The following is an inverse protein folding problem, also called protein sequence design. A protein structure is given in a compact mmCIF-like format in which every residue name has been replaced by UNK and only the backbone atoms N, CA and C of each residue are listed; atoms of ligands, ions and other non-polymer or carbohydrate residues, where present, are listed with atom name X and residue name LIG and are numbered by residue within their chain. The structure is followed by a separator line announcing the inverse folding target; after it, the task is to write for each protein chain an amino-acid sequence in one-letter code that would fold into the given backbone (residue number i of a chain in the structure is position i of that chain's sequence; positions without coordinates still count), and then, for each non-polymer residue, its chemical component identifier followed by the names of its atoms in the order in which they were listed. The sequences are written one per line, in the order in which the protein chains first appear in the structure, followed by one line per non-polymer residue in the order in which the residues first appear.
data_IF_538429552872
#
_entry.id   IF_538429552872
#
_cell.length_a   1.000
_cell.length_b   1.000
_cell.length_c   1.000
_cell.angle_alpha   90.00
_cell.angle_beta   90.00
_cell.angle_gamma   90.00
#
_symmetry.space_group_name_H-M   'P 1'
#
loop_
_entity.id
_entity.type
_entity.pdbx_description
1 polymer ?
#
# COMPACT_ATOMS: atom_id res chain seq x y z
N UNK A 1 -63.03 -26.33 51.97
CA UNK A 1 -62.75 -25.48 52.73
C UNK A 1 -61.70 -23.84 51.87
N UNK A 2 -61.79 -23.25 51.94
CA UNK A 2 -61.54 -22.11 52.14
C UNK A 2 -60.17 -21.54 52.40
N UNK A 3 -59.78 -20.37 51.92
CA UNK A 3 -60.44 -19.06 51.29
C UNK A 3 -59.39 -18.48 50.37
N UNK A 4 -59.69 -17.58 49.47
CA UNK A 4 -59.97 -16.09 49.06
C UNK A 4 -58.37 -15.29 49.34
N UNK A 5 -58.65 -13.65 48.26
CA UNK A 5 -59.47 -13.27 48.29
C UNK A 5 -58.83 -12.35 46.52
N UNK A 6 -60.05 -11.70 46.65
CA UNK A 6 -60.35 -10.25 45.16
C UNK A 6 -58.96 -9.58 45.20
N UNK A 7 -59.24 -9.00 43.94
CA UNK A 7 -60.42 -7.54 43.61
C UNK A 7 -59.98 -7.44 42.45
N UNK A 8 -61.07 -6.74 42.02
CA UNK A 8 -61.82 -5.72 40.94
C UNK A 8 -61.17 -4.60 40.80
N UNK A 9 -60.69 -3.72 39.87
CA UNK A 9 -60.67 -2.42 40.34
C UNK A 9 -60.49 -2.02 38.69
N UNK A 10 -61.69 -1.54 38.50
CA UNK A 10 -61.97 -0.27 37.43
C UNK A 10 -61.13 0.78 37.22
N UNK A 11 -60.41 1.07 36.07
CA UNK A 11 -59.32 2.66 36.00
C UNK A 11 -60.49 3.28 34.96
N UNK A 12 -60.01 4.16 35.44
CA UNK A 12 -61.09 5.66 34.29
C UNK A 12 -60.05 6.04 33.30
N UNK A 13 -60.89 6.45 32.15
CA UNK A 13 -60.02 6.93 31.12
C UNK A 13 -59.59 8.88 31.31
N UNK A 14 -58.78 8.67 31.41
CA UNK A 14 -58.12 10.03 31.32
C UNK A 14 -57.02 10.27 30.20
N UNK A 15 -57.66 11.08 28.99
CA UNK A 15 -56.83 11.44 28.35
C UNK A 15 -55.99 12.42 28.98
N UNK A 16 -54.39 12.27 28.29
CA UNK A 16 -53.95 13.81 28.47
C UNK A 16 -52.95 14.08 26.94
N UNK A 17 -53.12 15.19 27.23
CA UNK A 17 -52.82 15.62 25.19
C UNK A 17 -51.13 15.87 25.18
N UNK A 18 -50.40 15.25 24.15
CA UNK A 18 -49.57 16.02 23.25
C UNK A 18 -47.64 15.79 24.62
N UNK A 19 -46.89 14.88 23.85
CA UNK A 19 -45.85 14.71 23.83
C UNK A 19 -45.00 14.80 22.30
N UNK A 20 -44.57 15.43 22.06
CA UNK A 20 -44.03 15.64 20.60
C UNK A 20 -42.58 14.88 20.95
N UNK A 21 -42.67 13.67 19.65
CA UNK A 21 -41.63 13.18 19.26
C UNK A 21 -40.44 13.72 19.15
N UNK A 22 -39.64 13.95 19.98
CA UNK A 22 -38.28 14.87 19.82
C UNK A 22 -37.16 13.24 19.01
N UNK A 23 -37.30 13.75 17.78
CA UNK A 23 -36.48 12.56 16.48
C UNK A 23 -34.83 12.87 17.28
N UNK A 24 -34.84 11.52 17.77
CA UNK A 24 -33.28 11.35 18.77
C UNK A 24 -32.68 11.06 17.03
N UNK A 25 -32.03 12.09 17.22
CA UNK A 25 -30.57 11.69 15.94
C UNK A 25 -30.24 10.63 16.12
N UNK A 26 -29.80 9.65 14.98
CA UNK A 26 -29.22 8.29 14.98
C UNK A 26 -27.08 8.71 15.21
N UNK A 27 -26.80 8.20 15.99
CA UNK A 27 -25.37 8.62 16.32
C UNK A 27 -24.33 8.58 15.31
N UNK A 28 -24.00 9.97 14.69
CA UNK A 28 -23.53 10.70 13.94
C UNK A 28 -22.31 9.23 13.36
N UNK A 29 -22.39 8.29 12.39
CA UNK A 29 -20.98 7.39 12.40
C UNK A 29 -19.76 8.21 12.58
N UNK A 30 -19.01 8.05 13.28
CA UNK A 30 -17.15 8.16 13.21
C UNK A 30 -16.70 8.32 11.89
N UNK A 31 -16.08 9.24 11.15
CA UNK A 31 -15.32 9.05 9.97
C UNK A 31 -14.79 7.72 10.00
N UNK A 32 -14.91 6.61 8.71
CA UNK A 32 -14.29 5.38 8.92
C UNK A 32 -12.67 5.72 8.33
N UNK A 33 -11.90 5.53 8.79
CA UNK A 33 -10.49 5.81 8.17
C UNK A 33 -10.70 5.09 6.62
N UNK A 34 -9.91 5.70 5.61
CA UNK A 34 -9.70 5.52 4.25
C UNK A 34 -9.20 3.99 4.12
N UNK A 35 -9.48 3.24 2.93
CA UNK A 35 -9.50 1.37 2.78
C UNK A 35 -7.91 0.86 2.60
N UNK A 36 -7.84 2.06 1.91
CA UNK A 36 -6.37 2.18 1.69
C UNK A 36 -5.25 1.82 3.02
N UNK A 37 -5.81 2.31 4.33
CA UNK A 37 -5.37 2.38 5.63
C UNK A 37 -5.36 0.93 6.18
N UNK A 38 -6.47 0.54 6.32
CA UNK A 38 -7.39 -0.53 6.95
C UNK A 38 -6.15 -1.93 6.63
N UNK A 39 -6.40 -2.60 7.43
CA UNK A 39 -6.21 -4.06 7.00
C UNK A 39 -6.70 -4.88 5.57
N UNK A 40 -5.88 -4.61 4.93
CA UNK A 40 -6.28 -5.24 3.07
C UNK A 40 -5.81 -4.37 2.29
N UNK A 41 -5.68 -2.93 2.80
CA UNK A 41 -4.94 -1.53 2.17
C UNK A 41 -3.47 -2.03 2.17
N UNK A 42 -2.95 -1.14 0.58
CA UNK A 42 -1.66 -1.32 0.48
C UNK A 42 -0.69 -0.42 1.61
N UNK A 43 -1.80 0.74 2.01
CA UNK A 43 -0.75 1.72 3.50
C UNK A 43 -1.24 0.61 4.85
N UNK A 44 -1.92 -0.32 4.86
CA UNK A 44 -1.87 -1.14 6.25
C UNK A 44 -0.74 -1.00 7.26
N UNK A 45 -0.86 -0.29 8.35
CA UNK A 45 0.19 -0.62 8.96
C UNK A 45 0.13 -2.02 9.99
N UNK A 46 1.46 -2.53 9.50
CA UNK A 46 1.47 -3.91 10.46
C UNK A 46 2.67 -3.83 11.48
N UNK A 47 2.52 -3.97 12.64
CA UNK A 47 3.51 -3.81 13.40
C UNK A 47 3.52 -4.75 15.06
N UNK A 48 4.13 -4.29 15.90
CA UNK A 48 3.47 -4.89 17.32
C UNK A 48 2.45 -4.50 18.02
N UNK A 49 1.95 -3.18 17.86
CA UNK A 49 0.46 -2.47 18.30
C UNK A 49 -0.50 -2.71 17.08
N UNK A 50 0.16 -3.12 15.70
CA UNK A 50 -1.46 -3.17 15.15
C UNK A 50 -1.02 -4.50 14.37
N UNK A 51 -1.91 -5.34 14.64
CA UNK A 51 -1.98 -6.64 14.13
C UNK A 51 -2.96 -7.13 13.46
N UNK A 52 -2.25 -8.13 12.23
CA UNK A 52 -3.75 -9.09 11.54
C UNK A 52 -4.32 -10.01 12.34
N UNK A 53 -5.41 -10.45 12.15
CA UNK A 53 -6.26 -11.59 12.88
C UNK A 53 -5.66 -12.96 12.46
N UNK A 54 -5.76 -14.06 12.98
CA UNK A 54 -5.57 -15.22 13.47
C UNK A 54 -6.02 -15.84 11.64
N UNK A 55 -6.65 -15.06 11.14
CA UNK A 55 -7.75 -15.68 9.83
C UNK A 55 -7.55 -14.71 8.53
N UNK A 56 -6.62 -13.70 8.79
CA UNK A 56 -6.45 -13.13 7.64
C UNK A 56 -5.48 -13.59 6.86
N UNK A 57 -6.01 -13.81 5.47
CA UNK A 57 -5.09 -14.48 4.11
C UNK A 57 -5.84 -13.56 2.89
N UNK A 58 -4.51 -12.98 2.57
CA UNK A 58 -5.05 -11.65 1.06
C UNK A 58 -6.05 -12.95 0.24
N UNK A 59 -6.82 -12.44 -0.49
CA UNK A 59 -7.68 -13.60 -1.80
C UNK A 59 -7.08 -13.41 -3.50
N UNK A 60 -5.45 -12.07 -3.37
CA UNK A 60 -5.33 -12.29 -4.06
C UNK A 60 -3.79 -12.55 -4.35
N UNK A 61 -3.46 -13.55 -3.79
CA UNK A 61 -2.11 -14.56 -3.49
C UNK A 61 -1.76 -14.81 -5.22
N UNK A 62 -0.34 -13.98 -5.49
CA UNK A 62 0.30 -14.93 -6.86
C UNK A 62 1.86 -15.15 -6.83
N UNK A 63 2.36 -16.59 -7.43
CA UNK A 63 4.04 -16.27 -7.75
C UNK A 63 4.19 -15.74 -8.49
N UNK A 64 4.76 -14.37 -8.30
CA UNK A 64 5.69 -13.51 -9.46
C UNK A 64 6.41 -14.55 -10.12
N UNK A 65 6.62 -13.95 -11.89
CA UNK A 65 8.21 -14.39 -11.88
C UNK A 65 9.11 -14.05 -12.10
N UNK A 66 9.53 -14.49 -10.67
CA UNK A 66 10.99 -13.56 -10.64
C UNK A 66 11.93 -14.61 -10.07
N UNK A 67 13.19 -14.58 -10.32
CA UNK A 67 14.43 -15.82 -9.41
C UNK A 67 14.33 -15.42 -8.72
N UNK A 68 14.62 -17.01 -8.13
CA UNK A 68 15.07 -16.95 -6.63
C UNK A 68 16.19 -18.43 -6.77
N UNK A 69 17.33 -18.27 -5.52
CA UNK A 69 18.19 -19.15 -5.33
C UNK A 69 18.10 -20.42 -5.73
N UNK A 70 16.82 -21.18 -5.64
CA UNK A 70 16.73 -22.17 -5.80
C UNK A 70 15.25 -22.66 -5.91
N UNK A 71 14.50 -23.80 -6.47
CA UNK A 71 13.26 -23.93 -7.32
C UNK A 71 12.84 -24.21 -5.69
N UNK A 72 13.04 -25.51 -4.89
CA UNK A 72 12.50 -25.60 -3.36
C UNK A 72 12.13 -24.23 -2.69
N UNK A 73 12.47 -22.98 -3.03
CA UNK A 73 11.82 -21.84 -2.26
C UNK A 73 11.07 -21.50 -2.83
N UNK A 74 10.08 -21.81 -4.15
CA UNK A 74 9.36 -21.06 -5.03
C UNK A 74 8.06 -20.77 -4.33
N UNK A 75 8.20 -21.78 -3.25
CA UNK A 75 6.54 -21.86 -2.36
C UNK A 75 6.84 -20.96 -1.20
N UNK A 76 7.32 -20.19 -0.96
CA UNK A 76 7.51 -18.76 0.12
C UNK A 76 7.76 -17.47 -1.30
N UNK A 77 7.40 -17.69 -2.32
CA UNK A 77 7.81 -16.32 -3.04
C UNK A 77 6.26 -16.01 -3.24
N UNK A 78 5.14 -15.64 -2.42
CA UNK A 78 3.84 -15.11 -2.98
C UNK A 78 3.60 -13.56 -2.45
N UNK A 79 2.98 -13.32 -3.36
CA UNK A 79 2.64 -11.42 -3.40
C UNK A 79 1.40 -11.03 -3.54
N UNK A 80 0.53 -10.53 -2.97
CA UNK A 80 -0.54 -10.28 -3.63
C UNK A 80 -0.34 -9.47 -5.17
N UNK A 81 -1.31 -9.74 -5.94
CA UNK A 81 -0.67 -9.63 -7.42
C UNK A 81 -0.60 -8.49 -7.82
N UNK A 82 -0.76 -7.10 -7.09
CA UNK A 82 -0.25 -5.85 -7.81
C UNK A 82 1.63 -5.96 -7.35
N UNK A 83 1.47 -6.07 -6.04
CA UNK A 83 2.94 -6.16 -5.37
C UNK A 83 3.87 -7.48 -6.54
N UNK A 84 3.18 -8.06 -6.58
CA UNK A 84 4.00 -9.37 -7.36
C UNK A 84 4.11 -8.72 -8.76
N UNK A 85 3.50 -8.29 -9.43
CA UNK A 85 3.80 -7.19 -10.90
C UNK A 85 4.88 -6.77 -10.42
N UNK A 86 4.12 -5.14 -9.81
CA UNK A 86 5.71 -4.44 -9.48
C UNK A 86 7.06 -5.22 -9.07
N UNK A 87 6.76 -5.98 -8.42
CA UNK A 87 8.36 -7.17 -8.48
C UNK A 87 8.86 -7.87 -9.64
N UNK A 88 8.13 -7.83 -10.21
CA UNK A 88 8.70 -8.29 -11.82
C UNK A 88 9.72 -7.54 -12.55
N UNK A 89 8.78 -5.87 -12.51
CA UNK A 89 9.04 -4.90 -12.99
C UNK A 89 9.74 -3.97 -12.59
N UNK A 90 10.38 -4.61 -11.16
CA UNK A 90 11.62 -4.01 -10.42
C UNK A 90 13.08 -5.02 -10.31
N UNK A 91 12.89 -5.87 -10.81
CA UNK A 91 13.55 -6.98 -11.26
C UNK A 91 14.24 -6.92 -12.72
N UNK A 92 13.54 -7.08 -13.33
CA UNK A 92 13.84 -6.63 -14.83
C UNK A 92 14.35 -5.36 -15.22
N UNK A 93 13.75 -4.08 -14.29
CA UNK A 93 14.41 -3.01 -14.77
C UNK A 93 16.64 -3.13 -13.91
N UNK A 94 16.31 -3.88 -12.68
CA UNK A 94 17.57 -4.17 -12.28
C UNK A 94 18.60 -4.61 -13.23
N UNK A 95 17.98 -5.51 -14.30
CA UNK A 95 18.93 -6.34 -15.03
C UNK A 95 19.10 -5.18 -16.32
N UNK A 96 18.09 -5.06 -16.34
CA UNK A 96 18.39 -3.68 -17.67
C UNK A 96 18.71 -2.74 -17.54
N UNK A 97 18.48 -2.06 -16.53
CA UNK A 97 19.36 -0.93 -16.85
C UNK A 97 20.94 -1.20 -16.18
N UNK A 98 21.30 -2.00 -15.18
CA UNK A 98 22.61 -1.92 -14.38
C UNK A 98 23.11 -3.53 -14.82
N UNK A 99 22.03 -4.51 -15.20
CA UNK A 99 22.99 -6.04 -15.39
C UNK A 99 22.92 -6.75 -14.05
N UNK A 100 22.29 -5.89 -12.96
CA UNK A 100 22.18 -6.47 -11.83
C UNK A 100 21.11 -7.61 -11.57
N UNK A 101 21.29 -8.87 -11.39
CA UNK A 101 20.22 -9.75 -10.90
C UNK A 101 19.97 -10.43 -9.53
N UNK A 102 19.03 -9.83 -9.35
CA UNK A 102 17.74 -9.73 -8.16
C UNK A 102 17.41 -11.12 -7.95
N UNK A 103 17.21 -11.99 -5.98
CA UNK A 103 16.90 -13.05 -6.11
C UNK A 103 15.75 -12.39 -4.93
N UNK A 104 14.41 -13.57 -5.37
CA UNK A 104 13.55 -13.34 -4.26
C UNK A 104 13.75 -14.41 -3.19
N UNK A 105 13.37 -14.20 -2.27
CA UNK A 105 13.74 -15.51 -0.87
C UNK A 105 12.73 -15.65 0.23
N UNK A 106 11.55 -14.66 0.40
CA UNK A 106 10.99 -14.62 1.00
C UNK A 106 9.58 -13.93 1.02
N UNK A 107 8.33 -13.66 0.58
CA UNK A 107 7.34 -13.26 0.10
C UNK A 107 6.36 -13.47 1.28
N UNK A 108 5.04 -13.54 0.54
CA UNK A 108 3.86 -14.14 2.11
C UNK A 108 4.28 -15.26 3.36
N UNK A 109 3.93 -15.26 4.60
CA UNK A 109 3.91 -15.94 5.22
C UNK A 109 2.71 -15.79 6.16
N UNK A 110 1.59 -16.87 6.29
CA UNK A 110 0.31 -17.44 7.02
C UNK A 110 0.76 -17.09 8.31
N UNK A 111 -0.07 -16.47 9.35
CA UNK A 111 -0.09 -16.34 10.70
C UNK A 111 0.26 -17.74 11.24
N UNK A 112 -0.04 -19.06 10.90
CA UNK A 112 0.81 -20.68 11.71
C UNK A 112 2.15 -20.47 11.27
N UNK A 113 2.56 -19.96 10.05
CA UNK A 113 3.86 -20.06 9.67
C UNK A 113 5.01 -19.52 10.39
N UNK A 114 4.10 -18.05 10.90
CA UNK A 114 4.73 -16.98 11.22
C UNK A 114 5.20 -17.22 13.31
N UNK A 115 3.95 -17.90 13.46
CA UNK A 115 4.05 -18.26 15.05
C UNK A 115 5.03 -19.67 15.24
N UNK A 116 4.96 -20.50 14.56
CA UNK A 116 6.06 -21.47 14.21
C UNK A 116 7.28 -20.97 14.14
N UNK A 117 8.10 -19.89 13.44
CA UNK A 117 8.87 -19.14 13.52
C UNK A 117 9.56 -18.66 14.63
N UNK A 118 8.53 -18.01 15.34
CA UNK A 118 8.56 -17.03 16.80
C UNK A 118 9.03 -18.19 17.98
N UNK A 119 8.33 -19.19 17.93
CA UNK A 119 7.96 -19.96 18.82
C UNK A 119 9.66 -20.78 18.59
N UNK A 120 9.91 -20.82 17.47
CA UNK A 120 11.63 -21.97 17.23
C UNK A 120 12.39 -21.04 18.00
N UNK A 121 12.32 -19.53 17.41
CA UNK A 121 13.47 -18.48 18.15
C UNK A 121 13.04 -18.10 19.59
N UNK A 122 11.96 -18.39 20.23
CA UNK A 122 12.13 -18.30 21.45
C UNK A 122 12.63 -19.49 22.31
N UNK A 123 12.35 -20.81 21.44
CA UNK A 123 13.01 -22.24 22.10
C UNK A 123 15.04 -21.66 21.84
N UNK A 124 15.29 -21.15 20.74
CA UNK A 124 16.43 -21.05 20.68
C UNK A 124 16.95 -19.87 21.76
N UNK A 125 16.47 -19.26 21.84
CA UNK A 125 16.96 -17.74 22.55
C UNK A 125 16.75 -17.89 23.91
N UNK A 126 15.87 -18.77 24.71
CA UNK A 126 15.76 -18.91 26.17
C UNK A 126 14.88 -18.07 26.09
N UNK A 127 13.71 -16.70 25.83
CA UNK A 127 13.02 -15.60 26.31
C UNK A 127 12.49 -15.14 25.31
N UNK A 128 11.39 -14.91 25.68
CA UNK A 128 10.24 -14.06 24.75
C UNK A 128 10.43 -13.00 23.97
N UNK A 129 10.80 -12.20 24.95
CA UNK A 129 11.48 -10.72 24.92
C UNK A 129 12.62 -10.93 24.20
N UNK A 130 13.89 -11.41 24.37
CA UNK A 130 14.67 -11.41 23.29
C UNK A 130 14.27 -12.10 21.95
N UNK A 131 13.20 -13.12 21.43
CA UNK A 131 13.15 -13.35 20.50
C UNK A 131 12.13 -12.17 19.68
N UNK A 132 11.31 -11.69 20.26
CA UNK A 132 10.86 -10.44 20.02
C UNK A 132 11.77 -9.15 19.07
N UNK A 133 12.27 -9.46 19.47
CA UNK A 133 13.65 -8.07 18.69
C UNK A 133 14.23 -9.10 17.36
N UNK A 134 13.81 -10.09 16.79
CA UNK A 134 14.72 -10.88 16.23
C UNK A 134 13.67 -11.69 15.09
N UNK A 135 12.67 -11.65 15.79
CA UNK A 135 11.55 -12.33 14.94
C UNK A 135 10.21 -12.08 15.62
N UNK A 136 9.40 -11.16 14.57
CA UNK A 136 7.84 -10.57 14.92
C UNK A 136 6.94 -11.78 15.55
N UNK A 137 6.48 -11.53 16.59
CA UNK A 137 5.04 -12.41 17.27
C UNK A 137 4.07 -12.60 15.78
N UNK A 138 3.49 -13.81 15.40
CA UNK A 138 2.37 -13.44 14.92
C UNK A 138 1.34 -13.03 14.82
N UNK A 139 0.97 -12.14 14.03
CA UNK A 139 -0.11 -11.11 14.18
C UNK A 139 0.77 -9.91 13.93
N UNK A 140 2.25 -10.22 13.98
CA UNK A 140 2.52 -8.44 14.34
C UNK A 140 3.81 -8.58 12.86
N UNK A 141 3.85 -9.45 11.41
CA UNK A 141 4.56 -9.13 10.81
C UNK A 141 4.30 -8.87 9.13
N UNK A 142 4.73 -7.87 8.90
CA UNK A 142 4.25 -7.43 7.68
C UNK A 142 3.84 -8.33 6.32
N UNK A 143 5.26 -9.51 6.17
CA UNK A 143 4.76 -10.87 5.46
C UNK A 143 3.34 -11.22 5.52
N UNK A 144 2.81 -11.22 6.57
CA UNK A 144 1.43 -11.44 6.78
C UNK A 144 0.87 -10.69 5.89
N UNK A 145 0.93 -9.26 5.58
CA UNK A 145 0.19 -8.99 4.27
C UNK A 145 0.19 -9.27 2.94
N UNK A 146 1.18 -10.18 2.60
CA UNK A 146 1.62 -10.63 1.35
C UNK A 146 1.94 -9.45 0.53
N UNK A 147 2.32 -8.34 0.94
CA UNK A 147 3.24 -6.83 0.52
C UNK A 147 4.14 -6.89 0.66
N UNK A 148 5.43 -7.87 0.96
CA UNK A 148 6.66 -7.75 1.74
C UNK A 148 7.40 -8.92 0.95
N UNK A 149 8.33 -8.48 0.38
CA UNK A 149 9.21 -9.70 -0.17
C UNK A 149 10.69 -9.12 0.06
N UNK A 150 11.56 -10.10 1.30
CA UNK A 150 12.88 -10.26 1.37
C UNK A 150 13.82 -10.68 -0.26
N UNK A 151 14.74 -9.93 -0.35
CA UNK A 151 15.06 -9.53 -1.24
C UNK A 151 16.94 -10.10 -1.33
N UNK A 152 17.47 -10.75 -1.91
CA UNK A 152 18.93 -11.23 -2.18
C UNK A 152 19.70 -11.07 -3.54
N UNK A 153 20.56 -11.14 -3.84
CA UNK A 153 21.36 -11.24 -4.84
C UNK A 153 22.32 -12.37 -4.94
N UNK A 154 22.51 -12.69 -6.16
CA UNK A 154 23.55 -14.40 -6.43
C UNK A 154 25.39 -13.92 -5.60
N UNK A 155 25.22 -12.27 -5.61
CA UNK A 155 26.52 -11.91 -4.83
C UNK A 155 26.77 -11.91 -3.19
N UNK A 156 25.20 -11.91 -2.57
CA UNK A 156 24.97 -12.07 -1.31
C UNK A 156 23.77 -12.87 -0.98
N UNK A 157 23.38 -14.18 -0.56
CA UNK A 157 22.54 -14.91 -0.13
C UNK A 157 21.98 -15.32 1.45
N UNK A 158 22.37 -14.02 1.95
CA UNK A 158 22.13 -13.94 3.20
C UNK A 158 21.33 -12.81 2.84
N UNK A 159 20.03 -12.78 4.02
CA UNK A 159 19.40 -11.89 4.88
C UNK A 159 20.06 -10.79 5.92
N UNK A 160 21.34 -10.41 5.21
CA UNK A 160 22.34 -9.48 7.14
C UNK A 160 22.51 -8.19 5.97
N UNK A 161 22.62 -7.31 6.95
CA UNK A 161 23.51 -6.07 6.54
C UNK A 161 24.30 -5.78 5.45
N UNK A 162 25.48 -6.68 4.99
CA UNK A 162 26.32 -7.08 3.74
C UNK A 162 25.20 -6.86 2.87
N UNK A 163 24.48 -7.38 2.56
CA UNK A 163 23.26 -7.17 1.35
C UNK A 163 22.98 -5.56 0.39
N UNK A 164 23.06 -4.91 1.66
CA UNK A 164 22.76 -3.38 1.62
C UNK A 164 24.37 -2.98 1.40
N UNK A 165 25.21 -3.58 1.04
CA UNK A 165 26.76 -2.94 1.03
C UNK A 165 27.06 -3.73 -0.45
N UNK A 166 26.35 -4.46 -1.31
CA UNK A 166 26.31 -4.82 -2.54
C UNK A 166 25.41 -4.06 -3.59
N UNK A 167 26.32 -4.45 -4.82
CA UNK A 167 25.42 -3.08 -5.68
C UNK A 167 24.39 -3.54 -5.90
N UNK A 168 23.75 -4.30 -5.76
CA UNK A 168 22.41 -5.06 -6.63
C UNK A 168 21.68 -4.58 -4.99
N UNK A 169 21.78 -4.59 -3.67
CA UNK A 169 21.29 -4.17 -2.77
C UNK A 169 21.06 -2.52 -2.34
N UNK A 170 22.48 -1.89 -2.88
CA UNK A 170 22.27 -0.20 -2.85
C UNK A 170 21.39 0.18 -4.25
N UNK A 171 21.27 -0.69 -4.87
CA UNK A 171 20.36 0.23 -6.61
C UNK A 171 18.78 -0.17 -5.72
N UNK A 172 18.72 -1.81 -5.19
CA UNK A 172 17.39 -1.86 -5.04
C UNK A 172 16.68 -0.61 -3.64
N UNK A 173 17.35 -0.42 -2.69
CA UNK A 173 17.40 0.85 -2.15
C UNK A 173 17.43 2.24 -2.08
N UNK A 174 17.87 2.49 -3.48
CA UNK A 174 17.72 3.94 -4.09
C UNK A 174 16.44 3.69 -5.32
N UNK A 175 16.12 2.51 -5.94
CA UNK A 175 15.55 2.28 -6.78
C UNK A 175 13.46 1.74 -6.44
N UNK A 176 13.99 1.01 -5.51
CA UNK A 176 12.54 0.38 -5.40
C UNK A 176 11.47 1.34 -5.01
N UNK A 177 10.91 2.27 -5.10
CA UNK A 177 10.19 3.53 -4.60
C UNK A 177 9.48 3.62 -6.22
N UNK A 178 10.38 3.38 -7.42
CA UNK A 178 9.94 3.53 -8.87
C UNK A 178 8.92 2.59 -8.95
N UNK A 179 9.09 1.31 -8.45
CA UNK A 179 7.86 0.26 -8.36
C UNK A 179 7.07 -0.02 -7.25
N UNK A 180 6.57 1.33 -6.80
CA UNK A 180 5.91 1.41 -5.14
C UNK A 180 6.29 0.45 -4.31
N UNK A 181 8.10 0.27 -3.76
CA UNK A 181 8.16 -0.94 -3.04
C UNK A 181 9.34 0.69 -1.68
N UNK A 182 9.47 -0.09 -0.62
CA UNK A 182 9.90 0.95 0.16
C UNK A 182 11.15 -0.17 0.65
N UNK A 183 12.08 0.62 1.26
CA UNK A 183 12.81 -0.08 2.06
C UNK A 183 12.33 0.38 3.56
N UNK A 184 11.60 -0.80 3.81
CA UNK A 184 11.21 -0.89 5.56
C UNK A 184 11.69 -0.28 6.82
N UNK A 185 12.73 -0.99 6.55
CA UNK A 185 13.84 -1.05 7.90
C UNK A 185 15.08 -0.61 7.39
N UNK A 186 14.90 1.17 8.05
CA UNK A 186 16.50 1.67 8.27
C UNK A 186 16.63 2.01 9.80
N UNK A 187 18.26 1.84 9.81
CA UNK A 187 18.64 2.17 11.22
C UNK A 187 18.21 3.39 12.01
N UNK A 188 18.32 4.79 10.91
CA UNK A 188 17.73 6.09 11.69
C UNK A 188 16.49 6.41 12.07
N UNK A 189 15.65 4.71 11.41
CA UNK A 189 14.14 4.73 12.07
C UNK A 189 13.99 4.05 12.76
N UNK A 190 14.84 3.02 13.90
CA UNK A 190 14.86 2.06 14.57
C UNK A 190 13.62 2.63 15.73
N UNK A 191 13.85 3.97 16.08
CA UNK A 191 13.17 4.29 17.40
C UNK A 191 11.87 4.58 17.08
N UNK A 192 11.54 4.75 15.59
CA UNK A 192 9.74 4.45 15.32
C UNK A 192 8.94 3.51 15.11
N UNK A 193 9.98 2.71 13.95
CA UNK A 193 10.03 1.38 13.39
C UNK A 193 9.61 0.10 15.12
N UNK A 194 11.05 0.46 15.67
CA UNK A 194 10.93 -0.75 16.69
C UNK A 194 11.49 -2.06 16.24
N UNK A 195 12.37 -1.94 15.00
CA UNK A 195 13.11 -3.09 14.18
C UNK A 195 14.31 -2.54 14.27
N UNK A 196 15.48 -3.46 13.53
CA UNK A 196 16.62 -2.69 13.18
C UNK A 196 16.49 -2.61 11.88
N UNK A 197 17.95 -2.19 11.52
CA UNK A 197 18.28 -2.12 10.06
C UNK A 197 18.11 -3.54 9.17
N UNK A 198 17.02 -3.63 8.09
CA UNK A 198 17.23 -4.90 7.03
C UNK A 198 17.24 -3.84 5.97
N UNK A 199 18.46 -4.20 4.95
CA UNK A 199 18.39 -4.05 3.78
C UNK A 199 17.57 -4.43 2.92
N UNK A 200 17.40 -5.94 2.83
CA UNK A 200 16.68 -6.79 2.37
C UNK A 200 15.57 -6.81 2.06
N UNK A 201 14.63 -5.76 3.00
CA UNK A 201 13.22 -6.06 3.69
C UNK A 201 12.49 -4.92 2.77
N UNK A 202 11.91 -5.52 1.97
CA UNK A 202 10.73 -4.43 0.84
C UNK A 202 9.99 -4.61 1.37
N UNK A 203 8.87 -3.47 1.09
CA UNK A 203 7.25 -3.06 1.74
C UNK A 203 6.71 -2.52 0.42
N UNK A 204 5.68 -2.75 -0.37
CA UNK A 204 4.97 -2.51 -1.36
C UNK A 204 3.81 -1.90 -0.55
N UNK A 205 3.58 -0.47 -1.48
CA UNK A 205 2.52 0.45 -1.17
C UNK A 205 2.09 1.46 -2.02
N UNK A 206 2.03 0.90 -2.90
CA UNK A 206 2.41 1.44 -4.16
C UNK A 206 3.39 2.58 -4.45
N UNK A 207 3.24 3.00 -5.90
CA UNK A 207 4.26 4.04 -6.37
C UNK A 207 3.97 5.58 -5.90
N UNK A 208 2.82 5.80 -6.17
CA UNK A 208 2.69 7.64 -5.80
C UNK A 208 3.32 7.55 -4.24
N UNK A 209 2.96 6.25 -3.03
CA UNK A 209 3.36 6.51 -2.15
C UNK A 209 4.31 6.23 -1.54
N UNK A 210 5.12 5.28 -2.59
CA UNK A 210 6.49 4.97 -2.08
C UNK A 210 7.48 6.11 -2.57
N UNK A 211 7.42 6.70 -3.78
CA UNK A 211 7.67 8.02 -4.22
C UNK A 211 8.09 8.83 -3.34
N UNK A 212 7.02 9.31 -3.05
CA UNK A 212 6.35 10.28 -1.78
C UNK A 212 7.22 10.26 -0.37
N UNK A 213 7.64 8.76 0.21
CA UNK A 213 7.99 8.50 1.41
C UNK A 213 9.49 8.72 0.79
N UNK A 214 10.07 8.14 -0.06
CA UNK A 214 11.23 7.90 -0.80
C UNK A 214 11.78 9.31 -1.00
N UNK A 215 11.03 10.87 -0.97
CA UNK A 215 11.08 11.53 -1.29
C UNK A 215 11.55 12.36 0.04
N UNK A 216 10.34 12.47 0.61
CA UNK A 216 10.60 12.85 2.48
C UNK A 216 11.66 12.07 3.35
N UNK A 217 12.32 10.98 2.64
CA UNK A 217 13.12 10.04 3.65
C UNK A 217 12.19 9.91 5.53
N UNK A 218 11.10 9.33 5.57
CA UNK A 218 10.30 8.42 6.27
C UNK A 218 10.13 7.48 6.56
N UNK A 219 9.83 6.70 7.38
CA UNK A 219 9.52 5.44 7.94
C UNK A 219 7.53 5.43 7.80
N UNK A 220 7.41 4.24 7.38
CA UNK A 220 5.82 3.92 6.89
C UNK A 220 4.69 4.44 8.04
N UNK A 221 4.88 4.37 9.23
CA UNK A 221 4.97 4.75 10.44
C UNK A 221 4.35 5.95 10.77
N UNK A 222 5.44 6.61 10.22
CA UNK A 222 5.17 8.57 10.12
C UNK A 222 4.39 9.21 8.69
N UNK A 223 4.63 7.99 7.67
CA UNK A 223 3.63 8.63 6.68
C UNK A 223 2.59 8.38 6.92
N UNK A 224 1.84 7.40 7.15
CA UNK A 224 0.58 6.92 7.89
C UNK A 224 0.04 7.76 8.84
N UNK A 225 0.65 7.57 9.87
CA UNK A 225 -0.26 9.71 10.77
C UNK A 225 -0.92 10.50 10.17
N UNK A 226 0.55 10.75 8.82
CA UNK A 226 -0.01 12.16 8.07
C UNK A 226 -0.85 11.79 7.21
N UNK A 227 -1.18 10.85 6.01
CA UNK A 227 -1.69 10.56 5.54
C UNK A 227 -2.98 10.39 6.07
N UNK A 228 -3.55 9.62 6.99
CA UNK A 228 -4.85 9.47 7.97
C UNK A 228 -5.26 10.64 7.50
N UNK A 229 -5.00 11.89 7.60
CA UNK A 229 -5.70 13.16 7.31
C UNK A 229 -6.28 13.89 6.08
N UNK A 230 -5.58 13.29 4.88
CA UNK A 230 -6.36 13.39 3.89
C UNK A 230 -7.24 12.64 3.41
N UNK A 231 -8.41 13.38 2.48
CA UNK A 231 -9.20 12.10 1.82
C UNK A 231 -9.02 10.69 1.27
N UNK A 232 -9.68 10.16 1.84
CA UNK A 232 -9.59 8.96 0.86
C UNK A 232 -9.07 8.79 -0.73
N UNK A 233 -9.62 9.74 -1.53
CA UNK A 233 -9.37 9.78 -2.98
C UNK A 233 -8.23 10.24 -3.43
N UNK A 234 -7.45 10.91 -2.42
CA UNK A 234 -6.20 12.02 -2.56
C UNK A 234 -5.14 10.60 -2.39
N UNK A 235 -5.61 9.73 -1.75
CA UNK A 235 -4.52 8.72 -1.20
C UNK A 235 -4.83 7.50 -2.26
N UNK A 236 -5.52 7.39 -3.05
CA UNK A 236 -5.90 6.49 -3.50
C UNK A 236 -5.58 7.40 -5.49
N UNK A 237 -5.71 8.44 -5.85
CA UNK A 237 -5.51 9.34 -6.68
C UNK A 237 -4.30 10.33 -6.93
N UNK A 238 -3.87 10.84 -5.77
CA UNK A 238 -2.85 11.51 -5.58
C UNK A 238 -1.55 11.22 -6.13
N UNK A 239 -1.07 12.73 -6.92
CA UNK A 239 0.51 12.13 -7.49
C UNK A 239 1.66 11.93 -6.04
N UNK A 240 2.49 11.38 -6.56
CA UNK A 240 3.52 11.77 -5.59
C UNK A 240 3.97 12.67 -5.30
N UNK A 241 4.06 13.31 -5.88
CA UNK A 241 4.75 15.19 -5.71
C UNK A 241 3.57 15.78 -4.49
N UNK A 242 2.18 15.55 -4.89
CA UNK A 242 1.11 16.17 -4.29
C UNK A 242 1.25 15.36 -2.66
N UNK A 243 0.99 13.88 -2.57
CA UNK A 243 1.60 13.49 -1.50
C UNK A 243 2.37 13.69 -0.78
N UNK A 244 3.97 13.93 -1.17
CA UNK A 244 4.59 14.30 -0.45
C UNK A 244 4.97 15.92 -0.27
N UNK A 245 4.11 16.64 -0.78
CA UNK A 245 4.02 18.14 -0.40
C UNK A 245 2.81 18.45 0.72
N UNK A 246 1.89 17.43 0.67
CA UNK A 246 0.66 17.20 1.76
C UNK A 246 1.22 16.81 3.35
N UNK A 247 1.82 15.97 2.95
CA UNK A 247 2.33 15.41 4.15
C UNK A 247 3.47 15.97 4.57
N UNK A 248 4.62 16.67 4.00
CA UNK A 248 5.76 17.45 4.36
C UNK A 248 5.33 18.86 5.31
N UNK A 249 4.40 19.35 4.32
CA UNK A 249 3.25 20.49 5.14
C UNK A 249 2.95 20.15 6.78
N UNK A 250 2.23 19.43 6.34
CA UNK A 250 1.74 18.56 7.68
C UNK A 250 2.47 18.05 9.12
N UNK A 251 3.84 17.90 8.33
CA UNK A 251 4.92 17.28 9.06
C UNK A 251 5.87 18.45 9.88
N UNK A 252 5.26 19.53 8.98
CA UNK A 252 6.35 20.60 9.52
C UNK A 252 5.07 21.28 10.49
N UNK A 253 3.76 21.21 10.69
CA UNK A 253 2.89 21.74 11.26
C UNK A 253 2.15 22.90 10.51
N UNK A 254 2.03 22.81 9.40
CA UNK A 254 1.52 23.71 8.28
C UNK A 254 0.47 23.34 8.22
N UNK A 255 -0.84 24.12 7.86
CA UNK A 255 -2.04 23.61 7.35
C UNK A 255 -2.00 23.50 5.45
N UNK A 256 -1.88 22.59 5.21
CA UNK A 256 -2.28 22.87 3.20
C UNK A 256 -3.13 23.26 2.74
N UNK A 257 -2.65 24.48 2.08
CA UNK A 257 -3.47 25.74 1.71
C UNK A 257 -4.60 25.01 0.92
N UNK A 258 -4.49 23.74 0.32
CA UNK A 258 -5.21 22.99 -0.45
C UNK A 258 -5.84 21.85 0.16
N UNK A 259 -5.51 21.87 1.59
CA UNK A 259 -6.44 20.62 2.18
C UNK A 259 -7.70 20.85 2.25
N UNK A 260 -8.30 22.26 2.44
CA UNK A 260 -9.95 22.44 2.81
C UNK A 260 -10.29 22.17 1.82
N UNK A 261 -9.75 23.01 0.07
CA UNK A 261 -10.34 22.65 -1.36
C UNK A 261 -10.53 21.26 -1.75
N UNK A 262 -9.32 20.21 -1.52
CA UNK A 262 -9.49 18.67 -1.38
C UNK A 262 -10.49 18.03 -0.27
N UNK A 263 -11.41 18.58 0.84
CA UNK A 263 -11.95 17.85 1.70
C UNK A 263 -13.36 18.22 1.32
N UNK A 264 -13.51 19.27 0.24
CA UNK A 264 -14.77 19.90 0.24
C UNK A 264 -14.96 19.87 -1.31
N UNK A 265 -14.39 19.05 -2.09
CA UNK A 265 -13.75 19.09 -3.74
C UNK A 265 -15.42 17.76 -4.24
N UNK A 266 -16.03 18.84 -5.03
CA UNK A 266 -17.11 18.13 -5.91
C UNK A 266 -16.29 17.59 -7.18
N UNK A 267 -16.13 17.94 -7.51
CA UNK A 267 -15.11 17.45 -8.72
C UNK A 267 -13.36 17.13 -7.85
N UNK A 268 -13.17 15.50 -7.92
CA UNK A 268 -11.83 15.15 -7.29
C UNK A 268 -11.16 15.36 -7.95
N UNK A 269 -11.11 14.84 -9.27
CA UNK A 269 -10.38 15.17 -10.73
C UNK A 269 -9.55 16.48 -10.74
N UNK A 270 -10.19 17.34 -10.69
CA UNK A 270 -9.98 18.77 -10.71
C UNK A 270 -9.42 19.11 -9.78
N UNK A 271 -10.00 18.65 -7.90
CA UNK A 271 -9.27 19.22 -7.30
C UNK A 271 -7.57 18.98 -6.78
N UNK A 272 -7.74 17.21 -7.59
CA UNK A 272 -6.27 16.39 -7.55
C UNK A 272 -5.41 17.35 -8.18
N UNK A 273 -5.61 17.69 -9.57
CA UNK A 273 -4.91 18.81 -10.81
C UNK A 273 -4.59 20.16 -9.83
N UNK A 274 -5.35 20.79 -9.80
CA UNK A 274 -5.13 22.31 -8.83
C UNK A 274 -4.57 21.94 -7.35
N UNK A 275 -4.28 21.03 -6.89
CA UNK A 275 -3.63 20.56 -5.89
C UNK A 275 -2.38 20.12 -5.99
N UNK A 276 -1.98 19.55 -7.27
CA UNK A 276 -0.79 19.13 -7.39
C UNK A 276 0.19 20.37 -7.96
N UNK A 277 -0.67 21.51 -8.61
CA UNK A 277 0.64 22.33 -9.32
C UNK A 277 1.45 23.04 -8.50
N UNK A 278 0.97 23.40 -7.00
CA UNK A 278 1.78 24.12 -6.22
C UNK A 278 3.35 23.36 -6.05
N UNK A 279 3.00 21.82 -5.97
CA UNK A 279 4.42 20.80 -5.78
C UNK A 279 4.85 20.29 -7.03
N UNK A 280 4.34 20.47 -8.61
CA UNK A 280 5.29 20.13 -9.65
C UNK A 280 6.96 20.61 -9.88
N UNK A 281 7.38 19.74 -9.78
CA UNK A 281 8.68 20.79 -10.83
C UNK A 281 9.09 20.73 -11.78
N UNK A 282 9.62 22.31 -11.59
CA UNK A 282 9.61 22.94 -13.08
C UNK A 282 9.49 22.19 -14.45
N UNK A 283 8.50 22.66 -15.46
CA UNK A 283 8.31 22.09 -16.86
C UNK A 283 7.79 20.62 -16.87
N UNK A 284 7.33 20.13 -15.39
CA UNK A 284 6.83 19.24 -15.13
C UNK A 284 4.72 19.56 -15.48
N UNK A 285 4.12 18.46 -15.93
CA UNK A 285 3.16 19.13 -16.16
C UNK A 285 2.72 17.67 -14.82
N UNK A 286 1.08 17.77 -14.75
CA UNK A 286 0.39 17.16 -13.54
C UNK A 286 0.20 15.92 -14.43
N UNK A 287 0.09 15.29 -15.77
CA UNK A 287 -0.10 14.63 -16.44
C UNK A 287 0.95 13.71 -16.24
N UNK A 288 2.26 14.26 -16.11
CA UNK A 288 3.91 13.49 -16.31
C UNK A 288 3.74 12.97 -14.64
N UNK A 289 3.43 13.83 -13.63
CA UNK A 289 3.45 13.31 -13.05
C UNK A 289 2.66 12.27 -11.93
N UNK A 290 0.89 12.17 -12.84
CA UNK A 290 0.12 11.20 -12.69
C UNK A 290 0.79 9.66 -12.87
N UNK A 291 1.23 10.21 -14.14
CA UNK A 291 1.48 8.67 -15.48
C UNK A 291 2.57 8.35 -14.54
N UNK A 292 3.60 8.75 -13.69
CA UNK A 292 4.70 8.17 -13.36
C UNK A 292 3.97 7.13 -12.09
N UNK A 293 3.14 7.70 -10.97
CA UNK A 293 2.61 7.24 -10.26
C UNK A 293 1.43 6.29 -11.04
N UNK A 294 0.82 6.23 -11.53
CA UNK A 294 -0.01 5.16 -12.24
C UNK A 294 0.24 5.03 -13.34
N UNK A 295 1.26 4.40 -14.02
CA UNK A 295 1.86 4.03 -15.23
C UNK A 295 0.42 3.14 -15.78
N UNK A 296 -0.37 3.83 -17.17
CA UNK A 296 -1.84 3.24 -17.64
C UNK A 296 -0.73 2.19 -18.25
N UNK A 297 -1.46 0.67 -18.41
CA UNK A 297 -1.22 -0.33 -19.38
C UNK A 297 -0.55 0.63 -21.26
N UNK A 298 0.03 0.30 -21.51
CA UNK A 298 0.05 1.29 -22.61
C UNK A 298 -0.68 1.22 -23.96
N UNK A 299 -1.24 2.36 -24.09
CA UNK A 299 -2.42 2.58 -25.25
C UNK A 299 -1.58 1.57 -26.37
N UNK A 300 -2.61 0.28 -26.17
CA UNK A 300 -2.58 -0.55 -27.83
C UNK A 300 -2.65 0.87 -28.59
N UNK A 301 -1.72 1.48 -29.49
CA UNK A 301 -1.94 2.14 -30.78
C UNK A 301 -3.37 1.65 -31.32
N UNK A 302 -4.43 1.99 -31.72
CA UNK A 302 -5.55 2.13 -32.34
C UNK A 302 -5.42 1.30 -33.85
N UNK A 303 -5.79 0.23 -33.93
CA UNK A 303 -5.68 -0.01 -35.27
C UNK A 303 -5.45 0.52 -36.25
N UNK A 304 -4.51 0.22 -36.82
CA UNK A 304 -4.16 1.14 -38.03
C UNK A 304 -5.66 0.75 -39.19
N UNK A 305 -6.05 2.02 -39.38
CA UNK A 305 -6.58 2.11 -40.72
C UNK A 305 -6.06 2.59 -41.77
N UNK A 306 -5.82 1.62 -42.17
CA UNK A 306 -5.62 1.59 -43.81
C UNK A 306 -6.22 2.81 -44.49
N UNK A 307 -5.86 4.01 -44.47
CA UNK A 307 -6.38 4.82 -45.47
C UNK A 307 -5.69 4.68 -46.76
N UNK A 308 -5.89 3.53 -47.56
CA UNK A 308 -5.27 3.35 -48.52
C UNK A 308 -6.26 4.23 -49.72
N UNK A 309 -5.52 5.50 -50.16
CA UNK A 309 -6.52 5.69 -51.28
C UNK A 309 -7.08 4.96 -52.32
N UNK A 310 -8.23 5.00 -52.52
CA UNK A 310 -8.72 4.38 -53.81
C UNK A 310 -7.85 4.70 -55.14
N UNK A 311 -7.03 3.94 -55.58
CA UNK A 311 -6.03 4.20 -57.00
C UNK A 311 -6.89 3.37 -58.26
N UNK A 312 -7.62 4.88 -58.67
CA UNK A 312 -8.16 5.24 -59.72
C UNK A 312 -7.11 4.99 -60.68
N UNK A 313 -7.43 3.95 -61.40
CA UNK A 313 -6.94 3.08 -62.46
C UNK A 313 -6.94 3.87 -63.80
N UNK A 314 -6.23 4.58 -64.45
CA UNK A 314 -5.84 5.64 -65.41
C UNK A 314 -6.59 4.63 -66.79
N UNK A 315 -7.31 4.86 -67.34
CA UNK A 315 -8.23 4.76 -68.90
C UNK A 315 -7.61 3.77 -69.49
N UNK A 316 -8.08 3.04 -69.96
CA UNK A 316 -8.10 2.47 -71.55
C UNK A 316 -8.87 2.74 -72.42
N UNK A 317 -8.81 3.97 -73.21
CA UNK A 317 -9.19 3.98 -74.16
C UNK A 317 -8.44 3.28 -75.06
N UNK A 318 -9.11 2.68 -76.48
CA UNK A 318 -8.56 2.33 -77.59
C UNK A 318 -8.78 1.13 -78.34
N UNK A 319 -9.53 1.28 -79.14
CA UNK A 319 -9.66 0.68 -80.61
C UNK A 319 -10.00 -1.00 -80.99
N UNK A 320 -10.98 -0.86 -81.28
CA UNK A 320 -11.28 -2.25 -82.64
C UNK A 320 -13.04 -2.89 -82.39
#
# INVERSE_FOLDING_TARGET
MKKLLLLVFSAWLLMQPGALAQDAASPASQPQAPAILEIGGNLALVNRQNRVSRTYEPDDLVQPRVATRKASLQERIYLRQEAAQALEAMFEAAFYEEGYTLFAASGYRSFGIQQILFNAKVQEVGSRQKAQSRVAPAGSSEHQLGLVMDIQAPSHLGLSLAFGETDEGRWAGQNAHRFGFILRYKDQWRQITGVSDEPWHFRYVGIAHASAMHQLDIPLETYVEYAAQLPGYVLTGGSHVLLAGLVGQLMAGQTPQHLQLLREAVDQEQALRDATAPYLPPGQSYEQALWYAYPTPRPTAPPWTDEDEEVRLPGQAGGG
#
